data_IF_246338265021
#
_entry.id   IF_246338265021
#
_cell.length_a   1.000
_cell.length_b   1.000
_cell.length_c   1.000
_cell.angle_alpha   90.00
_cell.angle_beta   90.00
_cell.angle_gamma   90.00
#
_symmetry.space_group_name_H-M   'P 1'
#
loop_
_entity.id
_entity.type
_entity.pdbx_description
1 polymer ?
#
# COMPACT_ATOMS: atom_id res chain seq x y z
N UNK A 1 -2.21 -17.20 2.40
CA UNK A 1 -3.42 -17.75 3.30
C UNK A 1 -4.37 -17.61 2.02
N UNK A 2 -5.04 -16.31 1.62
CA UNK A 2 -6.20 -16.55 0.67
C UNK A 2 -6.04 -17.13 -0.25
N UNK A 3 -4.91 -17.44 -1.59
CA UNK A 3 -4.97 -18.01 -2.33
C UNK A 3 -4.85 -19.22 -2.48
N UNK A 4 -4.46 -19.62 -1.46
CA UNK A 4 -4.45 -21.48 -1.46
C UNK A 4 -5.86 -22.11 -1.01
N UNK A 5 -6.81 -20.91 -1.37
CA UNK A 5 -7.85 -22.18 -0.70
C UNK A 5 -9.04 -21.52 -2.12
N UNK A 6 -10.13 -22.83 -2.13
CA UNK A 6 -11.05 -23.39 -3.42
C UNK A 6 -11.51 -22.15 -4.27
N UNK A 7 -11.57 -20.97 -3.35
CA UNK A 7 -12.98 -19.89 -4.22
C UNK A 7 -11.40 -18.72 -4.67
N UNK A 8 -10.86 -19.11 -5.19
CA UNK A 8 -9.52 -18.31 -5.31
C UNK A 8 -9.64 -17.29 -6.50
N UNK A 9 -10.25 -15.84 -6.19
CA UNK A 9 -10.35 -14.85 -6.60
C UNK A 9 -9.19 -13.63 -6.94
N UNK A 10 -8.12 -14.69 -6.23
CA UNK A 10 -6.49 -14.25 -6.57
C UNK A 10 -5.81 -15.26 -6.46
N UNK A 11 -4.76 -14.63 -7.45
CA UNK A 11 -3.63 -16.33 -8.10
C UNK A 11 -2.47 -15.40 -6.90
N UNK A 12 -1.55 -15.97 -7.19
CA UNK A 12 0.28 -16.05 -6.95
C UNK A 12 0.96 -14.69 -7.18
N UNK A 13 0.15 -14.19 -8.74
CA UNK A 13 0.63 -12.80 -9.89
C UNK A 13 0.28 -11.90 -8.69
N UNK A 14 -0.96 -11.74 -8.15
CA UNK A 14 -1.45 -10.87 -7.41
C UNK A 14 -0.89 -10.84 -5.85
N UNK A 15 -0.13 -11.92 -5.31
CA UNK A 15 0.69 -11.74 -4.27
C UNK A 15 1.79 -11.04 -4.82
N UNK A 16 2.04 -10.95 -6.07
CA UNK A 16 3.54 -10.30 -6.48
C UNK A 16 2.95 -9.12 -6.72
N UNK A 17 1.69 -8.73 -7.48
CA UNK A 17 1.72 -7.52 -7.68
C UNK A 17 1.46 -6.40 -6.29
N UNK A 18 0.92 -6.68 -5.14
CA UNK A 18 0.81 -6.24 -3.83
C UNK A 18 2.42 -6.01 -2.71
N UNK A 19 2.94 -7.23 -3.53
CA UNK A 19 4.69 -7.06 -3.29
C UNK A 19 5.35 -6.05 -3.78
N UNK A 20 5.10 -5.55 -5.09
CA UNK A 20 5.92 -4.65 -5.80
C UNK A 20 5.16 -3.20 -5.28
N UNK A 21 4.31 -3.02 -4.85
CA UNK A 21 3.28 -1.85 -3.69
C UNK A 21 3.91 -1.68 -2.88
N UNK A 22 4.39 -2.75 -2.16
CA UNK A 22 5.56 -2.29 -0.62
C UNK A 22 6.35 -3.59 -0.43
N UNK A 23 7.85 -3.30 -1.55
CA UNK A 23 8.40 -4.74 -1.09
C UNK A 23 9.03 -4.90 -0.10
N UNK A 24 8.75 -3.76 1.23
CA UNK A 24 9.55 -4.52 2.62
C UNK A 24 8.68 -5.52 2.89
N UNK A 25 7.42 -5.80 2.17
CA UNK A 25 6.16 -6.90 2.41
C UNK A 25 7.20 -8.19 2.27
N UNK A 26 8.32 -8.11 1.33
CA UNK A 26 8.83 -9.53 0.83
C UNK A 26 9.77 -9.48 2.02
N UNK A 27 10.10 -8.85 3.59
CA UNK A 27 11.44 -9.08 4.30
C UNK A 27 11.19 -9.54 5.32
N UNK A 28 10.35 -8.64 5.95
CA UNK A 28 10.03 -8.52 7.08
C UNK A 28 8.61 -8.71 7.62
N UNK A 29 7.78 -9.95 7.28
CA UNK A 29 6.69 -10.49 8.26
C UNK A 29 7.20 -10.58 9.45
N UNK A 30 8.16 -9.44 10.25
CA UNK A 30 8.26 -9.68 11.75
C UNK A 30 7.05 -9.64 12.87
N UNK A 31 6.95 -11.11 13.73
CA UNK A 31 6.05 -11.18 14.63
C UNK A 31 5.14 -10.14 14.91
N UNK A 32 5.79 -9.12 14.26
CA UNK A 32 4.95 -7.67 15.02
C UNK A 32 3.73 -6.90 14.18
N UNK A 33 4.15 -7.56 12.61
CA UNK A 33 3.05 -7.16 11.98
C UNK A 33 2.18 -8.16 11.80
N UNK A 34 2.05 -9.29 12.21
CA UNK A 34 0.86 -10.09 12.52
C UNK A 34 0.27 -10.09 14.21
N UNK A 35 0.22 -9.25 14.80
CA UNK A 35 0.25 -8.83 15.73
C UNK A 35 -0.17 -7.18 16.14
N UNK A 36 -0.26 -6.42 14.73
CA UNK A 36 -0.98 -4.86 14.45
C UNK A 36 -2.73 -4.86 14.76
N UNK A 37 -3.40 -5.16 15.76
CA UNK A 37 -4.94 -4.69 15.64
C UNK A 37 -5.12 -3.62 15.32
N UNK A 38 -5.53 -3.05 14.25
CA UNK A 38 -6.14 -1.99 14.07
C UNK A 38 -7.70 -1.91 14.23
N UNK A 39 -7.91 -0.94 15.61
CA UNK A 39 -9.08 -0.50 15.46
C UNK A 39 -10.17 -0.83 14.84
N UNK A 40 -11.37 -1.43 15.08
CA UNK A 40 -12.10 -2.40 14.27
C UNK A 40 -12.23 -3.14 13.24
N UNK A 41 -10.95 -3.76 13.25
CA UNK A 41 -9.53 -4.86 12.05
C UNK A 41 -9.46 -6.13 13.20
N UNK A 42 -9.57 -6.35 14.47
CA UNK A 42 -9.63 -7.39 14.85
C UNK A 42 -8.82 -8.70 14.33
N UNK A 43 -8.22 -9.41 15.13
CA UNK A 43 -7.61 -11.00 14.52
C UNK A 43 -8.56 -11.53 14.07
N UNK A 44 -9.92 -11.88 13.52
CA UNK A 44 -10.64 -12.55 12.79
C UNK A 44 -10.10 -12.98 11.71
N UNK A 45 -10.32 -14.63 11.78
CA UNK A 45 -9.74 -15.28 10.47
C UNK A 45 -9.18 -14.29 9.06
N UNK A 46 -8.44 -13.97 8.54
CA UNK A 46 -8.23 -13.31 7.09
C UNK A 46 -9.27 -13.80 6.24
N UNK A 47 -10.11 -13.01 5.95
CA UNK A 47 -11.46 -13.25 4.69
C UNK A 47 -11.24 -12.59 3.26
N UNK A 48 -11.49 -12.92 2.39
CA UNK A 48 -11.54 -12.42 1.26
C UNK A 48 -11.88 -10.44 1.51
N UNK A 49 -12.65 -10.37 2.09
CA UNK A 49 -13.76 -9.53 2.79
C UNK A 49 -13.24 -8.13 3.81
N UNK A 50 -12.39 -8.85 4.17
CA UNK A 50 -11.15 -8.34 5.51
C UNK A 50 -10.38 -7.67 4.55
N UNK A 51 -9.88 -8.83 3.41
CA UNK A 51 -8.62 -8.14 2.61
C UNK A 51 -9.00 -7.23 2.13
N UNK A 52 -10.02 -6.95 1.07
CA UNK A 52 -11.02 -5.67 0.53
C UNK A 52 -11.01 -4.59 1.31
N UNK A 53 -11.36 -4.85 2.50
CA UNK A 53 -11.83 -3.38 2.93
C UNK A 53 -9.88 -3.33 3.76
N UNK A 54 -8.94 -3.71 3.94
CA UNK A 54 -7.65 -3.20 3.89
C UNK A 54 -7.19 -2.74 2.64
N UNK A 55 -7.34 -3.56 1.40
CA UNK A 55 -6.74 -2.57 0.30
C UNK A 55 -7.80 -1.20 -0.11
N UNK A 56 -8.74 -0.85 0.43
CA UNK A 56 -9.66 0.42 0.26
C UNK A 56 -9.37 1.40 1.06
N UNK A 57 -8.65 0.94 2.32
CA UNK A 57 -8.38 1.86 3.26
C UNK A 57 -6.70 2.05 2.80
N UNK A 58 -5.82 1.25 2.37
CA UNK A 58 -4.60 1.71 1.35
C UNK A 58 -5.16 2.27 0.62
N UNK A 59 -5.68 2.25 -0.66
CA UNK A 59 -6.11 3.14 -1.56
C UNK A 59 -6.06 4.76 -1.16
N UNK A 60 -7.52 4.70 -0.42
CA UNK A 60 -7.82 5.93 0.74
C UNK A 60 -5.97 6.38 1.11
N UNK A 61 -5.43 5.70 1.67
CA UNK A 61 -4.20 6.34 1.92
C UNK A 61 -3.24 6.59 1.33
N UNK A 62 -3.17 5.93 -0.27
CA UNK A 62 -2.38 6.26 -1.04
C UNK A 62 -3.27 7.18 -2.01
N UNK A 63 -3.91 8.03 -1.62
CA UNK A 63 -4.76 8.82 -2.52
C UNK A 63 -4.22 10.71 -2.13
N UNK A 64 -4.56 10.13 -0.36
CA UNK A 64 -4.36 11.44 0.30
C UNK A 64 -2.57 11.85 0.54
N UNK A 65 -1.64 11.02 0.35
CA UNK A 65 -0.30 11.19 0.16
C UNK A 65 -0.01 11.62 -1.46
N UNK A 66 -1.09 11.79 -2.22
CA UNK A 66 -1.14 12.13 -3.74
C UNK A 66 0.33 10.88 -4.55
N UNK A 67 0.06 9.49 -4.31
CA UNK A 67 0.85 8.26 -4.57
C UNK A 67 -0.09 7.39 -5.84
N UNK A 68 -0.02 8.72 -6.68
CA UNK A 68 -1.96 7.38 -7.78
C UNK A 68 -1.01 6.19 -8.42
N UNK A 69 0.23 6.16 -8.42
CA UNK A 69 0.71 4.76 -9.40
C UNK A 69 0.19 3.88 -8.36
N UNK A 70 0.33 3.88 -6.66
CA UNK A 70 -0.29 3.16 -5.90
C UNK A 70 -1.83 2.59 -6.10
N UNK A 71 -2.28 4.00 -6.18
CA UNK A 71 -3.67 3.54 -6.18
C UNK A 71 -4.22 2.74 -7.36
N UNK A 72 -3.60 2.95 -8.28
CA UNK A 72 -4.14 1.98 -9.76
C UNK A 72 -4.05 0.98 -9.29
N UNK A 73 -2.71 0.45 -8.76
CA UNK A 73 -2.40 -1.11 -8.26
C UNK A 73 -3.22 -1.48 -7.72
N UNK A 74 -3.78 -0.99 -6.67
CA UNK A 74 -4.29 -1.62 -5.17
C UNK A 74 -5.67 -1.79 -6.03
N UNK A 75 -6.09 -0.85 -6.73
CA UNK A 75 -7.54 -1.01 -7.68
C UNK A 75 -7.85 -2.37 -8.18
N UNK A 76 -6.46 -2.37 -9.10
CA UNK A 76 -6.20 -4.03 -9.86
C UNK A 76 -6.33 -4.93 -8.94
N UNK A 77 -6.06 -5.03 -7.97
CA UNK A 77 -6.24 -5.98 -6.67
C UNK A 77 -7.58 -6.03 -6.40
N UNK A 78 -8.57 -5.40 -6.50
CA UNK A 78 -9.81 -5.40 -5.82
C UNK A 78 -10.80 -5.86 -7.10
N UNK A 79 -10.67 -5.19 -8.32
CA UNK A 79 -11.33 -5.51 -9.42
C UNK A 79 -11.35 -6.84 -9.72
N UNK A 80 -10.90 -8.23 -9.81
CA UNK A 80 -10.94 -8.97 -9.68
C UNK A 80 -11.56 -9.38 -8.41
N UNK A 81 -12.33 -9.56 -7.44
CA UNK A 81 -13.19 -9.48 -6.29
C UNK A 81 -14.49 -9.27 -7.00
N UNK A 82 -14.50 -8.19 -7.30
CA UNK A 82 -15.87 -7.53 -7.58
C UNK A 82 -16.54 -8.31 -9.26
N UNK A 83 -15.38 -8.59 -10.18
CA UNK A 83 -15.84 -8.95 -11.12
C UNK A 83 -16.58 -10.94 -10.49
N UNK A 84 -15.73 -11.44 -9.51
CA UNK A 84 -15.87 -13.05 -9.22
C UNK A 84 -17.93 -12.76 -8.89
N UNK A 85 -17.76 -11.70 -7.87
CA UNK A 85 -19.05 -11.69 -7.53
C UNK A 85 -20.31 -10.70 -8.04
N UNK A 86 -20.14 -10.50 -9.54
CA UNK A 86 -20.94 -9.99 -10.47
C UNK A 86 -21.06 -8.52 -10.14
N UNK A 87 -20.34 -7.79 -9.12
CA UNK A 87 -20.38 -6.56 -8.27
C UNK A 87 -20.82 -5.70 -9.81
N UNK A 88 -21.14 -5.30 -10.43
CA UNK A 88 -21.31 -4.43 -11.28
C UNK A 88 -21.26 -2.71 -11.17
N UNK A 89 -21.66 -2.58 -9.87
CA UNK A 89 -21.92 -1.58 -9.69
C UNK A 89 -20.50 -0.48 -8.93
N UNK A 90 -20.22 -1.66 -8.33
CA UNK A 90 -18.36 -1.71 -7.78
C UNK A 90 -17.48 -1.04 -8.84
N UNK A 91 -17.68 -2.41 -9.63
CA UNK A 91 -16.37 -2.22 -10.72
C UNK A 91 -16.91 -1.03 -11.82
N UNK A 92 -17.87 -0.31 -12.08
CA UNK A 92 -18.17 0.48 -12.60
C UNK A 92 -17.32 1.92 -11.77
N UNK A 93 -17.63 2.05 -10.62
CA UNK A 93 -16.64 3.10 -9.39
C UNK A 93 -15.58 2.87 -9.45
N UNK A 94 -15.03 1.46 -9.36
CA UNK A 94 -13.41 1.24 -9.63
C UNK A 94 -13.18 1.82 -11.08
N UNK A 95 -13.24 1.77 -12.09
CA UNK A 95 -13.13 1.87 -13.61
C UNK A 95 -13.22 3.75 -13.17
N UNK A 96 -14.33 3.99 -13.13
CA UNK A 96 -14.43 5.42 -12.74
C UNK A 96 -12.86 6.25 -11.91
N UNK A 97 -13.19 5.23 -11.07
CA UNK A 97 -11.78 6.12 -10.31
C UNK A 97 -10.59 5.83 -11.11
N UNK A 98 -10.22 4.61 -11.44
CA UNK A 98 -9.02 4.64 -12.12
C UNK A 98 -8.84 5.76 -13.59
N UNK A 99 -9.95 5.85 -14.28
CA UNK A 99 -9.69 7.36 -14.98
C UNK A 99 -9.26 8.39 -14.37
N UNK A 100 -9.64 8.79 -13.54
CA UNK A 100 -9.10 9.89 -12.45
C UNK A 100 -8.10 10.11 -12.55
N UNK A 101 -7.16 8.66 -11.38
CA UNK A 101 -5.98 8.25 -11.08
C UNK A 101 -5.42 8.53 -12.19
N UNK A 102 -5.19 8.11 -13.79
CA UNK A 102 -4.87 7.64 -14.80
C UNK A 102 -4.40 9.38 -14.99
N UNK A 103 -5.53 10.67 -15.01
CA UNK A 103 -5.63 11.74 -15.28
C UNK A 103 -4.28 12.65 -14.43
N UNK A 104 -4.59 12.13 -13.05
CA UNK A 104 -3.65 12.68 -11.64
C UNK A 104 -2.24 12.47 -12.14
N UNK A 105 -2.16 11.06 -12.44
CA UNK A 105 -0.86 10.74 -12.92
C UNK A 105 -0.08 11.12 -14.20
N UNK A 106 -0.99 11.96 -15.10
CA UNK A 106 -0.60 12.47 -16.69
C UNK A 106 -0.57 13.69 -15.76
N UNK A 107 -1.25 14.50 -14.90
CA UNK A 107 -1.04 15.81 -14.50
C UNK A 107 0.41 15.99 -14.13
N UNK A 108 0.39 15.39 -12.76
CA UNK A 108 1.84 14.17 -12.19
C UNK A 108 3.32 14.82 -13.40
N UNK A 109 3.24 13.67 -13.89
CA UNK A 109 4.03 13.54 -15.08
C UNK A 109 4.58 14.70 -16.10
N UNK A 110 3.54 15.50 -16.29
CA UNK A 110 3.52 16.73 -17.13
C UNK A 110 4.07 17.92 -16.18
N UNK A 111 3.92 18.02 -14.62
CA UNK A 111 4.62 19.21 -14.33
C UNK A 111 6.31 19.15 -14.50
N UNK A 112 5.92 20.54 -14.72
CA UNK A 112 7.55 20.79 -15.05
C UNK A 112 8.79 20.85 -13.59
N UNK A 113 7.87 20.86 -12.98
CA UNK A 113 8.52 20.55 -11.39
C UNK A 113 8.38 18.96 -11.01
N UNK A 114 9.54 18.06 -10.62
CA UNK A 114 8.98 16.65 -10.74
C UNK A 114 8.44 16.27 -8.94
N UNK A 115 7.65 15.79 -9.30
CA UNK A 115 6.73 15.16 -8.16
C UNK A 115 7.88 14.25 -6.72
N UNK A 116 8.41 14.90 -5.69
CA UNK A 116 8.87 14.58 -4.82
C UNK A 116 8.08 14.65 -3.45
N UNK A 117 8.02 12.95 -3.09
CA UNK A 117 6.97 12.49 -2.18
C UNK A 117 7.49 12.68 -0.93
N UNK A 118 8.63 13.27 -0.78
CA UNK A 118 9.55 13.51 0.54
C UNK A 118 11.03 13.72 0.62
N UNK A 119 11.25 14.31 1.62
CA UNK A 119 12.81 15.02 1.58
C UNK A 119 13.68 13.45 2.02
N UNK A 120 14.87 13.32 1.92
CA UNK A 120 15.57 11.65 2.68
C UNK A 120 16.98 12.74 3.21
N UNK A 121 16.89 12.69 4.75
CA UNK A 121 18.08 12.69 5.23
C UNK A 121 18.75 11.44 5.82
N UNK A 122 20.16 11.89 5.64
CA UNK A 122 21.08 10.75 6.65
C UNK A 122 21.36 11.18 8.06
N UNK A 123 20.86 10.78 9.15
CA UNK A 123 21.17 10.96 10.34
C UNK A 123 21.98 9.96 11.14
N UNK A 124 22.95 10.80 11.59
CA UNK A 124 23.75 9.42 12.07
C UNK A 124 24.05 10.33 13.96
N UNK A 125 24.31 9.14 14.77
CA UNK A 125 24.46 9.62 15.97
C UNK A 125 25.99 8.55 16.50
N UNK A 126 26.79 9.97 17.25
CA UNK A 126 27.97 9.74 17.38
C UNK A 126 28.26 9.89 18.62
N UNK A 127 28.62 9.13 19.65
CA UNK A 127 29.55 9.39 21.19
C UNK A 127 28.47 8.35 21.68
N UNK A 128 29.26 8.02 23.17
CA UNK A 128 28.86 7.09 23.79
C UNK A 128 27.50 7.51 25.03
N UNK A 129 27.32 8.81 25.09
CA UNK A 129 26.11 9.40 25.62
C UNK A 129 24.91 8.94 24.90
N UNK A 130 25.23 8.75 23.91
CA UNK A 130 23.86 8.08 22.76
C UNK A 130 23.50 6.36 23.47
N UNK A 131 24.22 5.79 23.99
CA UNK A 131 23.81 4.48 23.57
C UNK A 131 24.19 3.38 23.22
N UNK A 132 22.55 3.17 23.18
CA UNK A 132 22.05 2.20 21.90
C UNK A 132 22.33 3.03 20.17
N UNK A 133 22.19 4.22 20.33
CA UNK A 133 22.16 4.44 19.59
C UNK A 133 23.76 4.95 18.58
N UNK A 134 24.49 5.32 19.66
CA UNK A 134 26.07 5.41 19.04
C UNK A 134 26.52 4.27 18.14
N UNK A 135 27.36 5.36 17.12
CA UNK A 135 27.50 4.66 15.76
C UNK A 135 26.55 4.23 14.47
N UNK A 136 24.44 4.66 15.01
CA UNK A 136 24.38 3.95 14.43
C UNK A 136 23.62 5.41 13.35
N UNK A 137 23.16 4.37 12.14
CA UNK A 137 23.07 5.97 10.95
C UNK A 137 21.71 5.25 10.44
N UNK A 138 20.87 6.38 10.26
CA UNK A 138 19.56 6.27 9.67
C UNK A 138 19.29 7.06 8.33
N UNK A 139 18.24 6.55 7.74
CA UNK A 139 17.72 7.63 6.78
C UNK A 139 16.27 8.22 7.21
N UNK A 140 16.08 9.70 7.49
CA UNK A 140 14.36 10.17 7.65
C UNK A 140 14.06 10.32 6.63
N UNK A 141 12.77 9.87 6.81
CA UNK A 141 12.01 10.62 5.60
C UNK A 141 11.22 11.56 5.70
N UNK A 142 11.29 13.01 5.60
CA UNK A 142 10.25 14.48 6.04
C UNK A 142 9.54 14.26 4.91
N UNK A 143 8.20 14.76 5.73
CA UNK A 143 6.98 15.03 4.60
C UNK A 143 7.78 16.13 4.20
N UNK A 144 7.24 16.51 2.85
CA UNK A 144 7.43 17.91 2.05
C UNK A 144 6.63 19.26 2.85
N UNK A 145 6.66 20.37 2.90
CA UNK A 145 6.28 21.54 3.64
C UNK A 145 5.07 22.09 2.50
#
# INVERSE_FOLDING_TARGET
>A
ALVGRNDAVWSKDHVTALRRICPMVSGAISAEASAAEVEGYGASKLTVDSAVKYLQLADKLFSQAELYHFCASILELIIPVYKSRRAFGQLAKCHTSLTNIYESILEQESSPIPFIDATYYRVGFYGERFGKLDRKEYVYREARD
#
